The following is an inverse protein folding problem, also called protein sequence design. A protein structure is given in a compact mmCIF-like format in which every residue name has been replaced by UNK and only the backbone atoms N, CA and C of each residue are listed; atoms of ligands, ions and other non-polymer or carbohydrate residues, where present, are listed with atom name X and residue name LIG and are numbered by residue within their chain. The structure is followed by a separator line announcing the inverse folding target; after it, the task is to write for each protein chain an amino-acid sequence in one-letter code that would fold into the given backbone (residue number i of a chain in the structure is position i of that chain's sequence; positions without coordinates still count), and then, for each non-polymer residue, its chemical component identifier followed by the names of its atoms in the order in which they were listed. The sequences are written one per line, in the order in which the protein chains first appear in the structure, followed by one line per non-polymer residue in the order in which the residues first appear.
data_IF_752828283283
#
_entry.id   IF_752828283283
#
_cell.length_a   1.000
_cell.length_b   1.000
_cell.length_c   1.000
_cell.angle_alpha   90.00
_cell.angle_beta   90.00
_cell.angle_gamma   90.00
#
_symmetry.space_group_name_H-M   'P 1'
#
loop_
_entity.id
_entity.type
_entity.pdbx_description
1 polymer ?
2 branched ?
3 branched ?
4 non-polymer ?
5 non-polymer ?
6 water ?
#
# COMPACT_ATOMS: atom_id res chain seq x y z
N UNK A 4 1.04 10.59 -20.03
CA UNK A 4 -0.19 10.55 -19.25
C UNK A 4 -0.08 9.69 -17.98
N UNK A 5 0.27 10.32 -16.86
CA UNK A 5 0.31 9.70 -15.55
C UNK A 5 -0.99 8.97 -15.20
N UNK A 6 -0.87 7.71 -14.78
CA UNK A 6 -2.02 6.95 -14.26
C UNK A 6 -1.67 6.35 -12.89
N UNK A 7 -2.63 5.65 -12.26
CA UNK A 7 -2.40 5.15 -10.91
C UNK A 7 -1.34 4.07 -10.76
N UNK A 8 -1.15 3.26 -11.79
CA UNK A 8 -0.11 2.25 -11.77
C UNK A 8 1.29 2.90 -11.78
N UNK A 9 1.34 4.23 -11.94
CA UNK A 9 2.58 4.97 -11.88
C UNK A 9 2.95 5.46 -10.47
N UNK A 10 2.04 5.27 -9.50
CA UNK A 10 2.21 5.89 -8.17
C UNK A 10 2.87 5.03 -7.11
N UNK A 11 3.41 5.70 -6.10
CA UNK A 11 3.88 5.05 -4.89
C UNK A 11 3.26 5.76 -3.68
N UNK A 12 2.73 4.99 -2.75
CA UNK A 12 1.95 5.52 -1.64
C UNK A 12 2.66 5.40 -0.30
N UNK A 13 2.76 6.51 0.41
CA UNK A 13 3.24 6.55 1.78
C UNK A 13 2.03 6.55 2.68
N UNK A 14 1.88 5.50 3.49
CA UNK A 14 0.67 5.27 4.27
C UNK A 14 0.85 5.67 5.73
N UNK A 15 0.02 6.61 6.18
CA UNK A 15 0.14 7.22 7.51
C UNK A 15 -1.08 7.03 8.40
N UNK A 16 -0.89 6.48 9.59
CA UNK A 16 -1.91 6.66 10.61
C UNK A 16 -1.72 8.00 11.32
N UNK A 17 -2.71 8.88 11.16
CA UNK A 17 -2.55 10.31 11.50
C UNK A 17 -2.12 10.60 12.95
N UNK A 18 -2.80 10.01 13.92
CA UNK A 18 -2.50 10.26 15.33
C UNK A 18 -1.10 9.81 15.74
N UNK A 19 -0.54 8.88 14.99
CA UNK A 19 0.75 8.30 15.35
C UNK A 19 1.95 8.78 14.51
N UNK A 20 1.78 9.89 13.78
CA UNK A 20 2.83 10.33 12.85
C UNK A 20 3.60 11.57 13.33
N UNK A 21 2.92 12.69 13.45
CA UNK A 21 3.58 13.95 13.79
C UNK A 21 2.64 14.92 14.47
N UNK A 22 2.88 15.16 15.77
CA UNK A 22 2.10 16.14 16.51
C UNK A 22 2.76 17.52 16.49
N UNK A 23 2.11 18.46 15.82
CA UNK A 23 2.58 19.82 15.74
C UNK A 23 1.58 20.76 16.40
N UNK A 24 0.30 20.38 16.36
CA UNK A 24 -0.75 21.21 16.93
C UNK A 24 -1.31 20.61 18.24
N UNK A 31 -5.52 12.91 25.33
CA UNK A 31 -4.19 12.75 24.72
C UNK A 31 -3.14 12.23 25.71
N UNK A 32 -2.83 10.94 25.59
CA UNK A 32 -1.87 10.27 26.48
C UNK A 32 -0.89 9.37 25.71
N UNK A 33 0.34 9.86 25.52
CA UNK A 33 1.36 9.15 24.74
C UNK A 33 1.76 7.78 25.32
N UNK A 34 1.55 7.60 26.62
CA UNK A 34 1.93 6.35 27.28
C UNK A 34 0.79 5.34 27.33
N UNK A 35 -0.34 5.69 26.75
CA UNK A 35 -1.44 4.76 26.60
C UNK A 35 -1.45 4.24 25.17
N UNK A 36 -1.05 2.98 24.98
CA UNK A 36 -0.96 2.33 23.67
C UNK A 36 -2.28 2.35 22.92
N UNK A 37 -3.39 2.58 23.61
CA UNK A 37 -4.70 2.65 22.96
C UNK A 37 -5.29 4.06 22.98
N UNK A 38 -4.48 5.04 23.40
CA UNK A 38 -4.92 6.42 23.45
C UNK A 38 -4.49 7.23 22.24
N UNK A 39 -4.79 8.53 22.28
CA UNK A 39 -4.32 9.49 21.27
C UNK A 39 -2.89 9.92 21.59
N UNK A 40 -2.02 9.93 20.58
CA UNK A 40 -0.64 10.39 20.77
C UNK A 40 -0.47 11.86 20.37
N UNK A 41 -1.48 12.41 19.69
CA UNK A 41 -1.46 13.81 19.34
C UNK A 41 -1.20 14.16 17.88
N UNK A 42 -0.75 13.19 17.09
CA UNK A 42 -0.44 13.44 15.69
C UNK A 42 -1.63 14.03 14.96
N UNK A 43 -1.37 14.95 14.04
CA UNK A 43 -2.44 15.66 13.33
C UNK A 43 -2.13 15.94 11.85
N UNK A 44 -3.05 16.66 11.21
CA UNK A 44 -2.95 16.94 9.78
C UNK A 44 -1.82 17.93 9.46
N UNK A 45 -1.65 18.93 10.32
CA UNK A 45 -0.55 19.89 10.22
C UNK A 45 0.79 19.17 10.23
N UNK A 46 0.88 18.12 11.04
CA UNK A 46 2.06 17.27 11.05
C UNK A 46 2.32 16.57 9.72
N UNK A 47 1.25 16.15 9.04
CA UNK A 47 1.40 15.47 7.78
C UNK A 47 1.95 16.44 6.75
N UNK A 48 1.31 17.60 6.67
CA UNK A 48 1.68 18.63 5.70
C UNK A 48 3.15 19.03 5.84
N UNK A 49 3.61 19.15 7.08
CA UNK A 49 5.01 19.53 7.32
C UNK A 49 6.01 18.47 6.87
N UNK A 50 5.55 17.28 6.50
CA UNK A 50 6.46 16.20 6.10
C UNK A 50 6.31 15.78 4.64
N UNK A 51 5.65 16.61 3.84
CA UNK A 51 5.40 16.28 2.45
C UNK A 51 6.70 16.21 1.63
N UNK A 52 7.60 17.14 1.86
CA UNK A 52 8.87 17.10 1.16
C UNK A 52 9.67 15.88 1.62
N UNK A 53 9.61 15.59 2.91
CA UNK A 53 10.27 14.44 3.47
C UNK A 53 9.84 13.15 2.76
N UNK A 54 8.53 13.03 2.57
CA UNK A 54 7.95 11.86 1.91
C UNK A 54 8.29 11.85 0.41
N UNK A 55 8.05 12.96 -0.27
CA UNK A 55 8.36 13.12 -1.69
C UNK A 55 9.80 12.73 -2.05
N UNK A 56 10.72 12.96 -1.11
CA UNK A 56 12.13 12.75 -1.41
C UNK A 56 12.48 11.27 -1.53
N UNK A 57 11.66 10.42 -0.91
CA UNK A 57 11.87 8.98 -0.98
C UNK A 57 11.17 8.36 -2.19
N UNK A 58 10.56 9.21 -3.00
CA UNK A 58 9.97 8.76 -4.26
C UNK A 58 8.48 8.47 -4.20
N UNK A 59 7.84 8.86 -3.10
CA UNK A 59 6.41 8.69 -2.96
C UNK A 59 5.64 9.83 -3.60
N UNK A 60 4.67 9.48 -4.42
CA UNK A 60 3.93 10.46 -5.20
C UNK A 60 2.51 10.60 -4.67
N UNK A 61 2.24 9.95 -3.55
CA UNK A 61 0.88 9.91 -3.03
C UNK A 61 0.89 9.49 -1.57
N UNK A 62 -0.07 9.99 -0.81
CA UNK A 62 -0.24 9.64 0.61
C UNK A 62 -1.61 9.02 0.81
N UNK A 63 -1.68 8.00 1.66
CA UNK A 63 -2.98 7.48 2.09
C UNK A 63 -3.04 7.74 3.60
N UNK A 64 -4.10 8.41 4.04
CA UNK A 64 -4.31 8.69 5.45
C UNK A 64 -5.37 7.74 6.00
N UNK A 65 -5.22 7.32 7.24
CA UNK A 65 -6.28 6.60 7.95
C UNK A 65 -7.48 7.57 8.11
N UNK A 66 -8.67 7.07 8.49
CA UNK A 66 -9.83 7.97 8.40
C UNK A 66 -9.71 9.18 9.31
N UNK A 67 -10.19 10.32 8.83
CA UNK A 67 -10.06 11.55 9.59
C UNK A 67 -11.41 12.12 10.00
N UNK A 68 -12.48 11.34 9.83
CA UNK A 68 -13.79 11.80 10.20
C UNK A 68 -13.91 11.76 11.73
N UNK A 69 -14.87 12.51 12.26
CA UNK A 69 -15.17 12.53 13.69
C UNK A 69 -15.49 11.11 14.16
N UNK A 70 -14.80 10.66 15.20
CA UNK A 70 -14.95 9.29 15.69
C UNK A 70 -15.68 9.16 17.04
N UNK A 71 -16.12 7.94 17.36
CA UNK A 71 -16.65 7.66 18.69
C UNK A 71 -15.47 7.79 19.66
N UNK A 72 -15.76 7.87 20.97
CA UNK A 72 -14.65 8.01 21.92
C UNK A 72 -13.65 6.87 21.78
N UNK A 73 -12.35 7.17 21.94
CA UNK A 73 -11.35 6.13 21.86
C UNK A 73 -10.86 5.80 20.46
N UNK A 74 -11.53 6.35 19.44
CA UNK A 74 -11.20 6.03 18.06
C UNK A 74 -9.96 6.71 17.49
N UNK A 75 -8.81 6.55 18.16
CA UNK A 75 -7.57 7.23 17.76
C UNK A 75 -7.18 6.89 16.32
N UNK A 76 -7.53 5.69 15.88
CA UNK A 76 -7.15 5.21 14.56
C UNK A 76 -8.10 5.70 13.47
N UNK A 77 -9.25 6.24 13.86
CA UNK A 77 -10.19 6.79 12.91
C UNK A 77 -11.27 5.84 12.39
N UNK A 78 -11.19 4.56 12.73
CA UNK A 78 -12.10 3.59 12.11
C UNK A 78 -13.47 3.46 12.78
N UNK A 79 -13.69 4.20 13.85
CA UNK A 79 -14.96 4.15 14.59
C UNK A 79 -15.75 5.42 14.32
N UNK A 80 -16.27 5.55 13.10
CA UNK A 80 -16.85 6.81 12.66
C UNK A 80 -18.08 7.22 13.46
N UNK A 81 -18.19 8.51 13.75
CA UNK A 81 -19.40 9.08 14.35
C UNK A 81 -20.10 10.06 13.39
N UNK A 82 -19.39 11.09 12.97
CA UNK A 82 -19.93 12.08 12.05
C UNK A 82 -19.19 12.00 10.72
N UNK A 83 -19.91 11.64 9.66
CA UNK A 83 -19.32 11.46 8.33
C UNK A 83 -18.98 12.79 7.67
N UNK A 84 -19.43 13.89 8.25
CA UNK A 84 -19.35 15.20 7.61
C UNK A 84 -18.45 16.20 8.37
N UNK A 85 -17.50 15.67 9.13
CA UNK A 85 -16.73 16.50 10.03
C UNK A 85 -15.36 15.88 10.25
N UNK A 86 -14.33 16.71 10.37
CA UNK A 86 -12.98 16.24 10.71
C UNK A 86 -12.86 16.09 12.22
N UNK A 87 -12.26 15.01 12.68
CA UNK A 87 -12.08 14.82 14.11
C UNK A 87 -11.16 15.92 14.64
N UNK A 88 -11.61 16.66 15.66
CA UNK A 88 -10.85 17.76 16.25
C UNK A 88 -9.45 17.35 16.75
N UNK A 89 -9.23 16.07 17.01
CA UNK A 89 -7.91 15.58 17.41
C UNK A 89 -6.88 15.74 16.29
N UNK A 90 -7.37 15.72 15.05
CA UNK A 90 -6.48 15.76 13.91
C UNK A 90 -6.46 17.16 13.30
N UNK A 91 -7.38 18.00 13.77
CA UNK A 91 -7.48 19.37 13.30
C UNK A 91 -8.80 19.73 12.63
N UNK A 92 -8.74 20.65 11.68
CA UNK A 92 -9.92 21.25 11.09
C UNK A 92 -10.06 20.92 9.60
N UNK A 93 -11.26 21.17 9.05
CA UNK A 93 -11.48 21.11 7.61
C UNK A 93 -10.49 22.00 6.83
N UNK A 94 -10.15 23.16 7.39
CA UNK A 94 -9.16 24.03 6.79
C UNK A 94 -7.79 23.38 6.70
N UNK A 95 -7.36 22.74 7.80
CA UNK A 95 -6.12 21.98 7.83
C UNK A 95 -6.07 20.95 6.71
N UNK A 96 -7.19 20.30 6.48
CA UNK A 96 -7.25 19.21 5.50
C UNK A 96 -7.16 19.77 4.12
N UNK A 97 -7.89 20.86 3.87
CA UNK A 97 -7.83 21.56 2.58
C UNK A 97 -6.42 22.03 2.33
N UNK A 98 -5.77 22.56 3.37
CA UNK A 98 -4.37 22.97 3.30
C UNK A 98 -3.48 21.79 2.93
N UNK A 99 -3.65 20.65 3.60
CA UNK A 99 -2.89 19.45 3.28
C UNK A 99 -3.00 19.10 1.79
N UNK A 100 -4.23 19.10 1.27
CA UNK A 100 -4.45 18.70 -0.13
C UNK A 100 -3.85 19.68 -1.12
N UNK A 101 -4.00 20.97 -0.85
CA UNK A 101 -3.38 22.00 -1.67
C UNK A 101 -1.87 21.84 -1.67
N UNK A 102 -1.30 21.68 -0.49
CA UNK A 102 0.15 21.59 -0.37
C UNK A 102 0.71 20.33 -1.05
N UNK A 103 -0.04 19.24 -0.99
CA UNK A 103 0.37 18.02 -1.67
C UNK A 103 0.28 18.24 -3.18
N UNK A 104 -0.78 18.93 -3.60
CA UNK A 104 -1.02 19.17 -5.01
C UNK A 104 0.02 20.09 -5.65
N UNK A 105 0.56 21.02 -4.86
CA UNK A 105 1.65 21.88 -5.32
C UNK A 105 2.84 21.01 -5.69
N UNK A 106 3.03 19.96 -4.92
CA UNK A 106 4.16 19.06 -5.09
C UNK A 106 3.85 17.87 -5.99
N UNK A 107 2.72 17.93 -6.71
CA UNK A 107 2.32 16.85 -7.60
C UNK A 107 2.09 15.52 -6.88
N UNK A 108 1.55 15.60 -5.67
CA UNK A 108 1.30 14.40 -4.89
C UNK A 108 -0.20 14.21 -4.76
N UNK A 109 -0.64 12.96 -4.76
CA UNK A 109 -2.06 12.66 -4.61
C UNK A 109 -2.38 12.33 -3.15
N UNK A 110 -3.61 12.63 -2.75
CA UNK A 110 -4.06 12.33 -1.40
C UNK A 110 -5.27 11.42 -1.44
N UNK A 111 -5.12 10.27 -0.83
CA UNK A 111 -6.18 9.28 -0.71
C UNK A 111 -6.62 9.27 0.74
N UNK A 112 -7.93 9.30 0.97
CA UNK A 112 -8.46 9.19 2.33
C UNK A 112 -9.09 7.82 2.55
N UNK A 113 -9.07 7.38 3.80
CA UNK A 113 -9.63 6.10 4.19
C UNK A 113 -11.13 6.24 4.45
N UNK A 114 -11.94 5.44 3.76
CA UNK A 114 -13.39 5.56 3.84
C UNK A 114 -14.04 4.26 4.35
N UNK A 115 -15.00 4.39 5.26
CA UNK A 115 -15.72 3.21 5.77
C UNK A 115 -17.19 3.29 5.39
N UNK A 116 -17.68 2.28 4.69
CA UNK A 116 -19.10 2.22 4.33
C UNK A 116 -19.81 1.11 5.11
N UNK A 117 -19.00 0.27 5.77
CA UNK A 117 -19.51 -0.93 6.39
C UNK A 117 -20.16 -0.74 7.75
N UNK A 118 -19.62 0.19 8.52
CA UNK A 118 -20.01 0.30 9.91
C UNK A 118 -19.68 1.68 10.48
N UNK A 119 -20.24 1.96 11.65
CA UNK A 119 -19.88 3.14 12.42
C UNK A 119 -19.33 2.62 13.75
N UNK A 120 -18.85 3.53 14.59
CA UNK A 120 -18.22 3.11 15.83
C UNK A 120 -19.20 2.49 16.81
N UNK A 121 -18.66 1.92 17.89
CA UNK A 121 -19.50 1.29 18.90
C UNK A 121 -20.46 2.30 19.52
N UNK A 122 -21.67 1.85 19.82
CA UNK A 122 -22.67 2.66 20.54
C UNK A 122 -23.02 3.93 19.79
N UNK A 123 -22.94 3.89 18.47
CA UNK A 123 -23.24 5.06 17.68
C UNK A 123 -24.70 5.44 17.91
N UNK A 124 -24.97 6.76 18.00
CA UNK A 124 -26.31 7.28 18.27
C UNK A 124 -27.42 6.79 17.34
N UNK A 125 -27.11 6.43 16.09
CA UNK A 125 -28.15 5.98 15.15
C UNK A 125 -28.82 4.71 15.62
N UNK A 126 -28.13 3.98 16.52
CA UNK A 126 -28.67 2.73 17.05
C UNK A 126 -29.97 2.96 17.80
N UNK A 127 -30.09 4.15 18.40
CA UNK A 127 -31.20 4.49 19.28
C UNK A 127 -32.12 5.53 18.63
N UNK A 128 -31.92 5.75 17.34
CA UNK A 128 -32.78 6.62 16.54
C UNK A 128 -33.77 5.74 15.81
N UNK A 129 -35.07 5.90 16.13
CA UNK A 129 -36.15 5.07 15.57
C UNK A 129 -36.22 5.13 14.05
N UNK A 130 -35.84 6.24 13.45
CA UNK A 130 -35.90 6.34 12.00
C UNK A 130 -34.69 5.65 11.36
N UNK A 131 -33.78 5.16 12.20
CA UNK A 131 -32.55 4.53 11.71
C UNK A 131 -32.31 3.14 12.31
N UNK A 132 -33.37 2.56 12.88
CA UNK A 132 -33.37 1.18 13.33
C UNK A 132 -33.17 0.24 12.12
N UNK A 133 -33.74 0.62 10.99
CA UNK A 133 -33.58 -0.13 9.74
C UNK A 133 -32.27 0.16 9.04
N UNK A 134 -31.40 0.94 9.69
CA UNK A 134 -30.13 1.31 9.10
C UNK A 134 -29.04 0.31 9.45
N UNK A 135 -29.39 -0.71 10.22
CA UNK A 135 -28.41 -1.65 10.76
C UNK A 135 -28.87 -3.09 10.59
N UNK A 136 -27.93 -3.99 10.35
CA UNK A 136 -28.23 -5.42 10.37
C UNK A 136 -28.41 -5.83 11.82
N UNK A 137 -29.24 -6.85 12.06
CA UNK A 137 -29.41 -7.42 13.39
C UNK A 137 -28.05 -7.71 13.99
N UNK A 138 -27.87 -7.38 15.26
CA UNK A 138 -26.57 -7.59 15.89
C UNK A 138 -26.23 -9.07 15.94
N UNK A 139 -25.17 -9.44 15.23
CA UNK A 139 -24.77 -10.84 15.09
C UNK A 139 -23.27 -10.95 14.87
N UNK A 140 -22.65 -11.93 15.51
CA UNK A 140 -21.24 -12.25 15.28
C UNK A 140 -21.07 -12.91 13.90
N UNK A 141 -19.90 -12.72 13.29
CA UNK A 141 -19.54 -13.46 12.08
C UNK A 141 -18.97 -14.81 12.50
N UNK A 142 -19.72 -15.89 12.23
CA UNK A 142 -19.28 -17.21 12.66
C UNK A 142 -18.42 -17.91 11.61
N UNK A 143 -18.85 -17.86 10.36
CA UNK A 143 -18.15 -18.55 9.28
C UNK A 143 -17.57 -17.54 8.29
N UNK A 144 -16.27 -17.27 8.42
CA UNK A 144 -15.59 -16.29 7.58
C UNK A 144 -15.33 -16.75 6.16
N UNK A 145 -15.98 -17.84 5.77
CA UNK A 145 -15.98 -18.29 4.39
C UNK A 145 -17.40 -18.23 3.83
N UNK A 146 -18.32 -17.77 4.65
CA UNK A 146 -19.72 -17.61 4.24
C UNK A 146 -19.96 -16.13 4.00
N UNK A 147 -20.24 -15.79 2.74
CA UNK A 147 -20.30 -14.40 2.30
C UNK A 147 -21.44 -13.63 2.95
N UNK A 148 -22.58 -14.30 3.12
CA UNK A 148 -23.74 -13.71 3.77
C UNK A 148 -23.43 -13.31 5.21
N UNK A 149 -22.79 -14.20 5.96
CA UNK A 149 -22.36 -13.85 7.31
C UNK A 149 -21.34 -12.71 7.29
N UNK A 150 -20.37 -12.80 6.39
CA UNK A 150 -19.35 -11.78 6.25
C UNK A 150 -20.00 -10.41 6.02
N UNK A 151 -21.02 -10.39 5.17
CA UNK A 151 -21.69 -9.15 4.81
C UNK A 151 -22.74 -8.65 5.80
N UNK A 152 -23.33 -9.53 6.62
CA UNK A 152 -24.38 -9.10 7.52
C UNK A 152 -23.93 -9.06 8.97
N UNK A 153 -22.81 -9.71 9.25
CA UNK A 153 -22.25 -9.76 10.58
C UNK A 153 -21.63 -8.46 11.04
N UNK A 154 -21.51 -8.33 12.36
CA UNK A 154 -20.90 -7.18 12.98
C UNK A 154 -19.42 -7.48 13.18
N UNK A 155 -18.62 -6.88 12.30
CA UNK A 155 -17.17 -7.05 12.28
C UNK A 155 -16.55 -6.50 13.56
N UNK A 156 -15.98 -7.41 14.37
CA UNK A 156 -15.43 -7.06 15.68
C UNK A 156 -16.43 -6.30 16.55
N UNK A 157 -17.71 -6.64 16.37
CA UNK A 157 -18.78 -6.03 17.15
C UNK A 157 -19.21 -4.65 16.71
N UNK A 158 -18.76 -4.20 15.54
CA UNK A 158 -19.07 -2.86 15.04
C UNK A 158 -20.44 -2.82 14.37
N UNK A 159 -21.29 -1.84 14.76
CA UNK A 159 -22.65 -1.71 14.23
C UNK A 159 -22.65 -1.69 12.72
N UNK A 160 -23.30 -2.69 12.15
CA UNK A 160 -23.15 -2.98 10.74
C UNK A 160 -24.28 -2.41 9.91
N UNK A 161 -23.90 -1.59 8.94
CA UNK A 161 -24.85 -0.80 8.19
C UNK A 161 -25.51 -1.58 7.06
N UNK A 162 -26.79 -1.28 6.80
CA UNK A 162 -27.60 -1.97 5.82
C UNK A 162 -27.70 -1.21 4.49
N UNK A 163 -26.73 -1.44 3.63
CA UNK A 163 -26.68 -0.75 2.34
C UNK A 163 -27.81 -1.20 1.39
N UNK A 164 -28.55 -2.22 1.79
CA UNK A 164 -29.69 -2.69 1.01
C UNK A 164 -30.88 -1.74 1.24
N UNK A 165 -30.82 -1.02 2.35
CA UNK A 165 -31.75 0.08 2.65
C UNK A 165 -31.32 1.34 1.89
N UNK A 166 -32.15 1.80 0.94
CA UNK A 166 -31.77 2.90 0.05
C UNK A 166 -31.41 4.19 0.78
N UNK A 167 -31.88 4.35 2.01
CA UNK A 167 -31.53 5.52 2.82
C UNK A 167 -30.06 5.48 3.23
N UNK A 168 -29.59 4.31 3.64
CA UNK A 168 -28.21 4.11 4.03
C UNK A 168 -27.29 4.25 2.82
N UNK A 169 -27.72 3.65 1.72
CA UNK A 169 -26.97 3.63 0.49
C UNK A 169 -26.78 5.06 0.00
N UNK A 170 -27.87 5.83 0.01
CA UNK A 170 -27.83 7.24 -0.35
C UNK A 170 -26.98 8.09 0.62
N UNK A 171 -27.14 7.88 1.92
CA UNK A 171 -26.36 8.65 2.90
C UNK A 171 -24.85 8.46 2.69
N UNK A 172 -24.45 7.20 2.52
CA UNK A 172 -23.04 6.85 2.42
C UNK A 172 -22.44 7.43 1.14
N UNK A 173 -23.09 7.18 0.01
CA UNK A 173 -22.60 7.65 -1.28
C UNK A 173 -22.49 9.18 -1.33
N UNK A 174 -23.51 9.86 -0.81
CA UNK A 174 -23.54 11.31 -0.77
C UNK A 174 -22.35 11.85 0.03
N UNK A 175 -22.09 11.22 1.17
CA UNK A 175 -21.00 11.65 2.04
C UNK A 175 -19.66 11.50 1.32
N UNK A 176 -19.50 10.40 0.59
CA UNK A 176 -18.26 10.12 -0.13
C UNK A 176 -18.03 11.20 -1.17
N UNK A 177 -19.08 11.53 -1.91
CA UNK A 177 -18.97 12.54 -2.97
C UNK A 177 -18.68 13.89 -2.36
N UNK A 178 -19.24 14.13 -1.19
CA UNK A 178 -19.14 15.44 -0.55
C UNK A 178 -17.69 15.84 -0.25
N UNK A 179 -16.89 14.90 0.23
CA UNK A 179 -15.51 15.19 0.59
C UNK A 179 -14.64 15.44 -0.64
N UNK A 180 -14.95 14.76 -1.74
CA UNK A 180 -14.21 15.03 -2.98
C UNK A 180 -14.46 16.47 -3.43
N UNK A 181 -15.73 16.88 -3.45
CA UNK A 181 -16.09 18.24 -3.82
C UNK A 181 -15.53 19.27 -2.85
N UNK A 182 -15.53 18.93 -1.56
CA UNK A 182 -15.11 19.90 -0.56
C UNK A 182 -13.58 20.08 -0.47
N UNK A 183 -12.81 19.01 -0.65
CA UNK A 183 -11.38 19.11 -0.39
C UNK A 183 -10.49 18.75 -1.57
N UNK A 184 -11.06 18.23 -2.65
CA UNK A 184 -10.32 17.88 -3.87
C UNK A 184 -9.35 16.70 -3.70
N UNK A 185 -9.64 15.81 -2.75
CA UNK A 185 -8.92 14.54 -2.64
C UNK A 185 -8.96 13.75 -3.95
N UNK A 186 -8.04 12.80 -4.08
CA UNK A 186 -7.79 12.09 -5.33
C UNK A 186 -8.19 10.62 -5.27
N UNK A 187 -8.49 10.13 -4.06
CA UNK A 187 -8.91 8.76 -3.92
C UNK A 187 -9.43 8.38 -2.55
N UNK A 188 -10.03 7.19 -2.49
CA UNK A 188 -10.37 6.55 -1.23
C UNK A 188 -9.70 5.19 -1.15
N UNK A 189 -9.13 4.88 0.00
CA UNK A 189 -8.86 3.50 0.34
C UNK A 189 -10.15 3.01 0.98
N UNK A 190 -10.73 1.95 0.44
CA UNK A 190 -12.02 1.45 0.92
C UNK A 190 -11.88 0.37 1.99
N UNK A 191 -12.29 0.68 3.21
CA UNK A 191 -12.26 -0.24 4.35
C UNK A 191 -13.26 -1.39 4.19
N UNK A 192 -12.96 -2.56 4.76
CA UNK A 192 -13.94 -3.64 4.94
C UNK A 192 -14.76 -3.98 3.69
N UNK A 193 -14.10 -4.08 2.55
CA UNK A 193 -14.79 -4.21 1.29
C UNK A 193 -15.53 -5.55 1.16
N UNK A 194 -14.91 -6.62 1.66
CA UNK A 194 -15.50 -7.97 1.58
C UNK A 194 -16.73 -8.12 2.49
N UNK A 195 -16.99 -7.08 3.28
CA UNK A 195 -18.10 -7.11 4.20
C UNK A 195 -19.26 -6.32 3.66
N UNK A 196 -19.12 -5.72 2.50
CA UNK A 196 -20.22 -4.94 1.96
C UNK A 196 -20.55 -5.50 0.58
N UNK A 197 -21.85 -5.65 0.26
CA UNK A 197 -22.30 -6.28 -0.99
C UNK A 197 -21.74 -5.65 -2.25
N UNK A 198 -21.35 -6.50 -3.20
CA UNK A 198 -20.81 -6.03 -4.48
C UNK A 198 -21.76 -5.11 -5.29
N UNK A 199 -23.07 -5.29 -5.14
CA UNK A 199 -24.02 -4.46 -5.86
C UNK A 199 -24.00 -3.03 -5.31
N UNK A 200 -23.64 -2.87 -4.04
CA UNK A 200 -23.49 -1.52 -3.51
C UNK A 200 -22.20 -0.88 -4.03
N UNK A 201 -21.10 -1.62 -3.95
CA UNK A 201 -19.80 -1.07 -4.37
C UNK A 201 -19.91 -0.60 -5.80
N UNK A 202 -20.58 -1.38 -6.63
CA UNK A 202 -20.76 -1.07 -8.04
C UNK A 202 -21.36 0.33 -8.24
N UNK A 203 -22.41 0.62 -7.50
CA UNK A 203 -23.09 1.91 -7.61
C UNK A 203 -22.23 3.02 -6.99
N UNK A 204 -21.71 2.74 -5.79
CA UNK A 204 -20.78 3.61 -5.09
C UNK A 204 -19.67 4.07 -6.05
N UNK A 205 -19.07 3.10 -6.74
CA UNK A 205 -17.96 3.42 -7.63
C UNK A 205 -18.42 4.26 -8.82
N UNK A 206 -19.58 3.93 -9.36
CA UNK A 206 -20.10 4.65 -10.54
C UNK A 206 -20.38 6.09 -10.18
N UNK A 207 -20.81 6.31 -8.94
CA UNK A 207 -21.26 7.63 -8.52
C UNK A 207 -20.17 8.49 -7.92
N UNK A 208 -19.42 7.91 -6.98
CA UNK A 208 -18.35 8.65 -6.33
C UNK A 208 -17.31 9.07 -7.36
N UNK A 209 -16.86 8.13 -8.17
CA UNK A 209 -15.85 8.41 -9.18
C UNK A 209 -16.29 9.35 -10.30
N UNK A 210 -17.58 9.67 -10.34
CA UNK A 210 -18.06 10.58 -11.39
C UNK A 210 -17.88 12.04 -10.98
N UNK A 211 -17.55 12.28 -9.71
CA UNK A 211 -17.32 13.63 -9.21
C UNK A 211 -16.01 14.19 -9.75
N UNK A 212 -15.05 13.31 -10.00
CA UNK A 212 -13.70 13.73 -10.37
C UNK A 212 -13.08 12.72 -11.35
N UNK A 213 -12.55 13.24 -12.46
CA UNK A 213 -11.86 12.42 -13.44
C UNK A 213 -10.68 11.68 -12.79
N UNK A 214 -10.55 10.40 -13.10
CA UNK A 214 -9.42 9.61 -12.60
C UNK A 214 -9.39 9.39 -11.08
N UNK A 215 -10.54 9.56 -10.41
CA UNK A 215 -10.61 9.33 -8.96
C UNK A 215 -10.46 7.84 -8.66
N UNK A 216 -9.54 7.51 -7.78
CA UNK A 216 -9.10 6.13 -7.59
C UNK A 216 -9.64 5.47 -6.31
N UNK A 217 -10.21 4.27 -6.46
CA UNK A 217 -10.66 3.44 -5.34
C UNK A 217 -9.70 2.26 -5.04
N UNK A 218 -9.18 2.20 -3.82
CA UNK A 218 -8.28 1.14 -3.40
C UNK A 218 -8.97 0.32 -2.32
N UNK A 219 -9.30 -0.92 -2.63
CA UNK A 219 -10.12 -1.72 -1.75
C UNK A 219 -9.30 -2.54 -0.78
N UNK A 220 -9.78 -2.69 0.44
CA UNK A 220 -9.19 -3.64 1.39
C UNK A 220 -10.07 -4.89 1.41
N UNK A 221 -9.63 -5.92 0.70
CA UNK A 221 -10.28 -7.22 0.77
C UNK A 221 -9.27 -8.17 1.38
N UNK A 222 -9.37 -8.39 2.68
CA UNK A 222 -8.35 -9.18 3.35
C UNK A 222 -8.61 -10.66 3.14
N UNK A 223 -8.02 -11.17 2.06
CA UNK A 223 -8.04 -12.59 1.74
C UNK A 223 -6.71 -13.00 1.14
N UNK A 224 -6.34 -14.26 1.33
CA UNK A 224 -5.15 -14.81 0.70
C UNK A 224 -5.46 -15.44 -0.66
N UNK A 225 -6.70 -15.31 -1.11
CA UNK A 225 -7.07 -15.86 -2.41
C UNK A 225 -7.19 -14.75 -3.42
N UNK A 226 -6.21 -14.65 -4.32
CA UNK A 226 -6.27 -13.63 -5.36
C UNK A 226 -7.56 -13.66 -6.22
N UNK A 227 -8.25 -14.78 -6.33
CA UNK A 227 -9.45 -14.83 -7.17
C UNK A 227 -10.66 -14.18 -6.48
N UNK A 228 -10.71 -14.34 -5.16
CA UNK A 228 -11.75 -13.74 -4.33
C UNK A 228 -11.67 -12.21 -4.41
N UNK A 229 -10.49 -11.67 -4.14
CA UNK A 229 -10.25 -10.23 -4.25
C UNK A 229 -10.52 -9.75 -5.67
N UNK A 230 -10.01 -10.48 -6.66
CA UNK A 230 -10.11 -10.06 -8.06
C UNK A 230 -11.54 -9.86 -8.53
N UNK A 231 -12.49 -10.61 -7.97
CA UNK A 231 -13.86 -10.50 -8.44
C UNK A 231 -14.47 -9.14 -8.09
N UNK A 232 -13.99 -8.53 -7.01
CA UNK A 232 -14.45 -7.20 -6.65
C UNK A 232 -14.02 -6.16 -7.67
N UNK A 233 -12.94 -6.44 -8.40
CA UNK A 233 -12.49 -5.57 -9.47
C UNK A 233 -13.51 -5.47 -10.61
N UNK A 234 -14.47 -6.40 -10.63
CA UNK A 234 -15.53 -6.42 -11.63
C UNK A 234 -16.63 -5.42 -11.26
N UNK A 235 -16.56 -4.92 -10.03
CA UNK A 235 -17.59 -4.05 -9.49
C UNK A 235 -17.14 -2.62 -9.23
N UNK A 236 -16.23 -2.15 -10.08
CA UNK A 236 -15.89 -0.74 -10.13
C UNK A 236 -14.80 -0.27 -9.17
N UNK A 237 -14.27 -1.16 -8.35
CA UNK A 237 -13.12 -0.81 -7.53
C UNK A 237 -11.85 -1.01 -8.33
N UNK A 238 -11.05 0.05 -8.47
CA UNK A 238 -9.91 0.04 -9.38
C UNK A 238 -8.79 -0.92 -8.96
N UNK A 239 -8.41 -0.82 -7.69
CA UNK A 239 -7.27 -1.57 -7.18
C UNK A 239 -7.47 -2.11 -5.78
N UNK A 240 -6.52 -2.93 -5.34
CA UNK A 240 -6.67 -3.62 -4.07
C UNK A 240 -5.33 -3.74 -3.35
N UNK A 241 -5.38 -3.72 -2.03
CA UNK A 241 -4.20 -4.03 -1.25
C UNK A 241 -3.91 -5.52 -1.45
N UNK A 242 -2.67 -5.83 -1.80
CA UNK A 242 -2.33 -7.18 -2.21
C UNK A 242 -1.99 -8.08 -1.02
N UNK A 243 -3.01 -8.59 -0.35
CA UNK A 243 -2.80 -9.52 0.76
C UNK A 243 -2.15 -10.86 0.37
N UNK A 244 -2.51 -11.43 -0.80
CA UNK A 244 -1.78 -12.62 -1.23
C UNK A 244 -0.27 -12.41 -1.35
N UNK A 245 0.13 -11.25 -1.87
CA UNK A 245 1.56 -10.95 -1.97
C UNK A 245 2.16 -10.86 -0.57
N UNK A 246 1.43 -10.29 0.38
CA UNK A 246 1.90 -10.19 1.75
C UNK A 246 2.26 -11.56 2.33
N UNK A 247 1.44 -12.56 2.02
CA UNK A 247 1.72 -13.93 2.42
C UNK A 247 3.06 -14.39 1.87
N UNK A 248 3.32 -14.03 0.61
CA UNK A 248 4.59 -14.36 0.00
C UNK A 248 5.73 -13.57 0.66
N UNK A 249 5.45 -12.34 1.05
CA UNK A 249 6.49 -11.48 1.58
C UNK A 249 7.03 -12.09 2.87
N UNK A 250 6.13 -12.66 3.66
CA UNK A 250 6.51 -13.25 4.94
C UNK A 250 7.40 -14.46 4.81
N UNK A 251 7.29 -15.15 3.68
CA UNK A 251 8.09 -16.36 3.43
C UNK A 251 9.32 -16.09 2.58
N UNK A 252 9.43 -14.90 2.00
CA UNK A 252 10.51 -14.63 1.06
C UNK A 252 11.38 -13.47 1.52
N UNK A 253 10.84 -12.27 1.45
CA UNK A 253 11.57 -11.04 1.77
C UNK A 253 11.87 -10.91 3.28
N UNK A 254 11.04 -11.51 4.11
CA UNK A 254 11.26 -11.46 5.55
C UNK A 254 12.40 -12.38 6.07
N UNK A 255 12.93 -13.25 5.21
CA UNK A 255 13.97 -14.19 5.65
C UNK A 255 15.12 -14.29 4.66
N UNK A 256 16.34 -14.01 5.11
CA UNK A 256 17.50 -14.15 4.25
C UNK A 256 17.63 -15.63 3.82
N UNK A 257 18.07 -15.84 2.58
CA UNK A 257 18.26 -17.17 2.00
C UNK A 257 16.94 -17.87 1.65
N UNK A 258 15.84 -17.14 1.77
CA UNK A 258 14.54 -17.63 1.33
C UNK A 258 14.36 -17.41 -0.17
N UNK A 259 13.85 -18.42 -0.85
CA UNK A 259 13.54 -18.31 -2.26
C UNK A 259 12.61 -17.14 -2.49
N UNK A 260 12.84 -16.40 -3.57
CA UNK A 260 11.97 -15.29 -3.94
C UNK A 260 10.89 -15.72 -4.93
N UNK A 261 10.87 -17.01 -5.26
CA UNK A 261 9.86 -17.51 -6.19
C UNK A 261 8.40 -17.29 -5.79
N UNK A 262 8.05 -17.38 -4.49
CA UNK A 262 6.67 -17.07 -4.11
C UNK A 262 6.18 -15.70 -4.56
N UNK A 263 7.04 -14.69 -4.46
CA UNK A 263 6.70 -13.35 -4.92
C UNK A 263 6.31 -13.33 -6.39
N UNK A 264 7.12 -13.97 -7.24
CA UNK A 264 6.82 -13.97 -8.67
C UNK A 264 5.58 -14.81 -8.99
N UNK A 265 5.38 -15.90 -8.25
CA UNK A 265 4.22 -16.75 -8.46
C UNK A 265 2.94 -15.96 -8.21
N UNK A 266 2.95 -15.16 -7.16
CA UNK A 266 1.85 -14.23 -6.88
C UNK A 266 1.57 -13.32 -8.07
N UNK A 267 2.60 -12.65 -8.58
CA UNK A 267 2.43 -11.83 -9.79
C UNK A 267 1.85 -12.60 -10.96
N UNK A 268 2.39 -13.79 -11.22
CA UNK A 268 1.95 -14.59 -12.34
C UNK A 268 0.46 -14.87 -12.21
N UNK A 269 0.03 -15.15 -10.97
CA UNK A 269 -1.39 -15.37 -10.67
C UNK A 269 -2.19 -14.07 -10.80
N UNK A 270 -1.70 -12.97 -10.19
CA UNK A 270 -2.34 -11.67 -10.33
C UNK A 270 -2.63 -11.25 -11.78
N UNK A 271 -1.61 -11.31 -12.64
CA UNK A 271 -1.78 -10.88 -14.02
C UNK A 271 -2.95 -11.58 -14.69
N UNK A 272 -3.19 -12.83 -14.31
CA UNK A 272 -4.24 -13.64 -14.95
C UNK A 272 -5.62 -13.39 -14.33
N UNK A 273 -5.69 -13.38 -13.00
CA UNK A 273 -6.95 -13.23 -12.29
C UNK A 273 -7.54 -11.81 -12.31
N UNK A 274 -6.68 -10.80 -12.21
CA UNK A 274 -7.17 -9.41 -12.11
C UNK A 274 -7.22 -8.77 -13.47
N UNK A 275 -8.21 -7.91 -13.69
CA UNK A 275 -8.26 -7.10 -14.91
C UNK A 275 -7.20 -6.01 -14.85
N UNK A 276 -6.94 -5.49 -13.67
CA UNK A 276 -5.95 -4.43 -13.50
C UNK A 276 -4.90 -4.81 -12.47
N UNK A 277 -4.06 -5.81 -12.80
CA UNK A 277 -3.07 -6.32 -11.86
C UNK A 277 -1.98 -5.30 -11.46
N UNK A 278 -1.87 -4.21 -12.22
CA UNK A 278 -0.86 -3.18 -11.92
C UNK A 278 -1.34 -2.19 -10.86
N UNK A 279 -2.57 -2.36 -10.40
CA UNK A 279 -3.15 -1.49 -9.37
C UNK A 279 -3.30 -2.25 -8.07
N UNK A 280 -2.48 -3.28 -7.90
CA UNK A 280 -2.43 -4.03 -6.65
C UNK A 280 -1.36 -3.43 -5.74
N UNK A 281 -1.78 -3.02 -4.55
CA UNK A 281 -0.86 -2.39 -3.60
C UNK A 281 0.01 -3.35 -2.83
N UNK A 282 1.32 -3.24 -3.04
CA UNK A 282 2.28 -4.12 -2.40
C UNK A 282 2.71 -3.50 -1.09
N UNK A 283 2.93 -4.36 -0.09
CA UNK A 283 3.27 -3.90 1.26
C UNK A 283 4.01 -4.95 2.08
N UNK A 284 4.90 -4.47 2.96
CA UNK A 284 5.73 -5.33 3.77
C UNK A 284 5.06 -5.48 5.13
N UNK A 285 4.21 -4.51 5.45
CA UNK A 285 3.37 -4.55 6.66
C UNK A 285 2.35 -3.42 6.57
N UNK A 286 1.44 -3.39 7.52
CA UNK A 286 0.53 -2.26 7.66
C UNK A 286 0.09 -2.15 9.11
N UNK A 287 -0.95 -1.35 9.35
CA UNK A 287 -1.41 -1.05 10.70
C UNK A 287 -2.14 -2.24 11.34
N UNK A 288 -2.30 -3.31 10.57
CA UNK A 288 -3.05 -4.47 11.02
C UNK A 288 -2.15 -5.69 11.17
N UNK A 289 -0.87 -5.54 10.83
CA UNK A 289 0.06 -6.68 10.93
C UNK A 289 1.22 -6.33 11.83
N UNK A 290 2.04 -7.34 12.15
CA UNK A 290 3.28 -7.07 12.86
C UNK A 290 4.18 -6.28 11.93
N UNK A 291 5.12 -5.54 12.51
CA UNK A 291 6.07 -4.78 11.71
C UNK A 291 7.05 -5.71 11.02
N UNK A 292 7.44 -5.35 9.79
CA UNK A 292 8.38 -6.13 9.02
C UNK A 292 9.68 -6.28 9.80
N UNK A 293 10.06 -5.21 10.49
CA UNK A 293 11.26 -5.23 11.35
C UNK A 293 11.19 -6.38 12.35
N UNK A 294 10.03 -6.57 12.96
CA UNK A 294 9.85 -7.67 13.89
C UNK A 294 9.92 -9.04 13.21
N UNK A 295 9.40 -9.14 11.98
CA UNK A 295 9.54 -10.37 11.22
C UNK A 295 11.01 -10.68 10.98
N UNK A 296 11.77 -9.65 10.62
CA UNK A 296 13.20 -9.82 10.33
C UNK A 296 14.01 -10.22 11.57
N UNK A 297 13.74 -9.56 12.68
CA UNK A 297 14.42 -9.82 13.94
C UNK A 297 14.15 -11.24 14.40
N UNK A 298 12.89 -11.65 14.30
CA UNK A 298 12.48 -13.01 14.64
C UNK A 298 13.21 -14.03 13.78
N UNK A 299 13.53 -13.65 12.54
CA UNK A 299 14.29 -14.52 11.65
C UNK A 299 15.79 -14.40 11.87
N UNK A 300 16.17 -13.69 12.93
CA UNK A 300 17.56 -13.48 13.26
C UNK A 300 18.30 -12.83 12.09
N UNK A 301 17.63 -11.89 11.43
CA UNK A 301 18.24 -11.13 10.35
C UNK A 301 18.39 -9.66 10.74
N UNK A 302 19.34 -8.97 10.11
CA UNK A 302 19.45 -7.53 10.29
C UNK A 302 18.29 -6.86 9.59
N UNK A 303 17.50 -6.07 10.35
CA UNK A 303 16.37 -5.36 9.72
C UNK A 303 16.80 -4.34 8.65
N UNK A 304 17.89 -3.65 8.88
CA UNK A 304 18.36 -2.64 7.95
C UNK A 304 18.54 -3.19 6.54
N UNK A 305 19.39 -4.20 6.39
CA UNK A 305 19.59 -4.83 5.09
C UNK A 305 18.31 -5.54 4.59
N UNK A 306 17.50 -6.06 5.49
CA UNK A 306 16.26 -6.75 5.10
C UNK A 306 15.31 -5.75 4.43
N UNK A 307 15.04 -4.66 5.12
CA UNK A 307 14.16 -3.62 4.58
C UNK A 307 14.69 -3.04 3.25
N UNK A 308 15.99 -2.72 3.18
CA UNK A 308 16.55 -2.22 1.93
C UNK A 308 16.31 -3.20 0.79
N UNK A 309 16.47 -4.48 1.08
CA UNK A 309 16.31 -5.51 0.07
C UNK A 309 14.84 -5.64 -0.26
N UNK A 310 14.01 -5.68 0.78
CA UNK A 310 12.58 -5.89 0.60
C UNK A 310 11.92 -4.75 -0.17
N UNK A 311 12.20 -3.51 0.23
CA UNK A 311 11.66 -2.34 -0.48
C UNK A 311 12.17 -2.22 -1.91
N UNK A 312 13.33 -2.81 -2.20
CA UNK A 312 13.81 -2.79 -3.58
C UNK A 312 12.93 -3.68 -4.44
N UNK A 313 12.47 -4.80 -3.88
CA UNK A 313 11.51 -5.63 -4.61
C UNK A 313 10.21 -4.87 -4.90
N UNK A 314 9.64 -4.25 -3.88
CA UNK A 314 8.41 -3.49 -4.05
C UNK A 314 8.54 -2.41 -5.10
N UNK A 315 9.67 -1.70 -5.09
CA UNK A 315 9.88 -0.58 -5.98
C UNK A 315 10.28 -1.01 -7.37
N UNK A 316 10.65 -2.27 -7.52
CA UNK A 316 11.01 -2.76 -8.85
C UNK A 316 9.97 -3.70 -9.48
N UNK A 317 8.96 -4.10 -8.70
CA UNK A 317 7.97 -5.07 -9.14
C UNK A 317 6.69 -4.38 -9.60
N UNK A 318 5.75 -5.12 -10.24
CA UNK A 318 4.48 -4.49 -10.62
C UNK A 318 3.59 -4.16 -9.43
N UNK A 319 2.56 -3.35 -9.70
CA UNK A 319 1.61 -2.93 -8.68
C UNK A 319 1.84 -1.50 -8.24
N UNK A 320 1.40 -1.19 -7.03
CA UNK A 320 1.59 0.11 -6.45
C UNK A 320 2.24 -0.06 -5.09
N UNK A 321 3.50 0.37 -4.95
CA UNK A 321 4.14 0.21 -3.64
C UNK A 321 3.41 1.05 -2.59
N UNK A 322 3.18 0.46 -1.42
CA UNK A 322 2.54 1.19 -0.33
C UNK A 322 3.40 0.98 0.91
N UNK A 323 4.10 2.03 1.36
CA UNK A 323 4.98 1.89 2.50
C UNK A 323 4.41 2.53 3.76
N UNK A 324 4.30 1.73 4.81
CA UNK A 324 3.77 2.16 6.09
C UNK A 324 4.79 3.09 6.77
N UNK A 325 4.32 4.20 7.33
CA UNK A 325 5.21 5.18 7.95
C UNK A 325 6.11 4.47 8.95
N UNK A 326 7.37 4.84 9.00
CA UNK A 326 8.29 4.27 9.98
C UNK A 326 9.12 3.13 9.43
N UNK A 327 8.68 2.51 8.33
CA UNK A 327 9.43 1.45 7.69
C UNK A 327 10.85 1.93 7.41
N UNK A 328 10.98 3.20 7.09
CA UNK A 328 12.23 3.77 6.63
C UNK A 328 13.19 4.03 7.79
N UNK A 329 12.74 3.73 9.01
CA UNK A 329 13.63 3.77 10.16
C UNK A 329 13.59 2.45 10.93
N UNK A 330 13.17 1.40 10.24
CA UNK A 330 13.11 0.06 10.83
C UNK A 330 12.30 0.06 12.13
N UNK A 331 11.18 0.76 12.11
CA UNK A 331 10.24 0.80 13.22
C UNK A 331 9.82 -0.61 13.66
N UNK A 332 10.14 -0.97 14.91
CA UNK A 332 9.71 -2.24 15.48
C UNK A 332 8.27 -2.15 15.97
N UNK A 333 7.69 -3.30 16.33
CA UNK A 333 6.31 -3.33 16.79
C UNK A 333 5.64 -4.68 16.53
N UNK A 334 4.84 -5.12 17.48
CA UNK A 334 4.11 -6.38 17.36
C UNK A 334 2.68 -6.17 16.91
N UNK A 335 1.76 -6.89 17.53
CA UNK A 335 0.34 -6.79 17.21
C UNK A 335 -0.25 -5.41 17.56
N UNK A 336 -1.21 -4.98 16.75
CA UNK A 336 -2.11 -3.85 17.06
C UNK A 336 -2.38 -3.89 18.55
N UNK A 337 -2.05 -2.80 19.28
CA UNK A 337 -1.63 -1.47 18.79
C UNK A 337 -0.13 -1.16 18.83
N UNK A 338 0.70 -2.18 19.07
CA UNK A 338 2.14 -1.98 19.19
C UNK A 338 2.80 -1.70 17.83
N UNK A 339 2.03 -1.91 16.75
CA UNK A 339 2.50 -1.62 15.40
C UNK A 339 2.21 -0.19 14.97
N UNK A 340 1.70 0.62 15.91
CA UNK A 340 1.30 1.99 15.63
C UNK A 340 2.07 2.98 16.50
N UNK A 341 3.34 2.70 16.76
CA UNK A 341 4.15 3.54 17.63
C UNK A 341 4.36 4.93 17.04
N UNK A 342 4.83 5.86 17.88
CA UNK A 342 4.98 7.26 17.47
C UNK A 342 6.24 7.40 16.60
N UNK A 343 6.05 7.99 15.42
CA UNK A 343 7.12 8.17 14.44
C UNK A 343 8.32 8.97 14.99
N UNK A 344 9.51 8.72 14.44
CA UNK A 344 10.74 9.36 14.88
C UNK A 344 11.47 10.01 13.71
N UNK A 345 11.64 11.33 13.78
CA UNK A 345 12.21 12.04 12.64
C UNK A 345 13.68 12.39 12.83
N UNK A 346 14.28 11.83 13.88
CA UNK A 346 15.73 11.99 14.09
C UNK A 346 16.42 10.65 14.31
N UNK A 347 15.94 9.63 13.60
CA UNK A 347 16.52 8.30 13.63
C UNK A 347 17.62 8.22 12.58
N UNK A 348 18.38 7.13 12.60
CA UNK A 348 19.44 6.90 11.62
C UNK A 348 18.87 6.98 10.22
N UNK A 349 19.59 7.63 9.29
CA UNK A 349 19.08 7.88 7.94
C UNK A 349 19.48 6.82 6.92
N UNK A 350 20.04 5.69 7.35
CA UNK A 350 20.62 4.73 6.41
C UNK A 350 19.64 4.18 5.37
N UNK A 351 18.43 3.85 5.80
CA UNK A 351 17.39 3.34 4.90
C UNK A 351 16.77 4.47 4.08
N UNK A 352 16.65 5.64 4.70
CA UNK A 352 16.12 6.82 4.02
C UNK A 352 16.98 7.14 2.79
N UNK A 353 18.30 7.22 3.00
CA UNK A 353 19.25 7.52 1.92
C UNK A 353 19.17 6.50 0.82
N UNK A 354 18.96 5.24 1.20
CA UNK A 354 18.85 4.18 0.22
C UNK A 354 17.55 4.33 -0.57
N UNK A 355 16.44 4.58 0.13
CA UNK A 355 15.14 4.79 -0.52
C UNK A 355 15.15 5.98 -1.48
N UNK A 356 16.00 6.97 -1.19
CA UNK A 356 16.15 8.15 -2.03
C UNK A 356 16.80 7.81 -3.35
N UNK A 357 17.27 6.58 -3.47
CA UNK A 357 17.83 6.10 -4.72
C UNK A 357 16.76 5.27 -5.43
N UNK A 358 16.23 4.28 -4.74
CA UNK A 358 15.31 3.31 -5.35
C UNK A 358 13.88 3.83 -5.58
N UNK A 359 13.34 4.58 -4.62
CA UNK A 359 12.02 5.18 -4.80
C UNK A 359 11.92 6.05 -6.05
N UNK A 360 12.73 7.11 -6.11
CA UNK A 360 12.78 7.94 -7.31
C UNK A 360 13.10 7.15 -8.57
N UNK A 361 13.90 6.10 -8.46
CA UNK A 361 14.30 5.32 -9.63
C UNK A 361 13.08 4.69 -10.32
N UNK A 362 12.08 4.30 -9.52
CA UNK A 362 10.84 3.75 -10.08
C UNK A 362 10.11 4.81 -10.87
N UNK A 363 10.18 6.05 -10.40
CA UNK A 363 9.53 7.15 -11.09
C UNK A 363 10.26 7.48 -12.38
N UNK A 364 11.57 7.28 -12.38
CA UNK A 364 12.40 7.69 -13.50
C UNK A 364 12.49 6.66 -14.64
N UNK A 365 12.29 5.40 -14.33
CA UNK A 365 12.31 4.37 -15.37
C UNK A 365 10.92 3.77 -15.55
N UNK A 366 10.24 4.14 -16.64
CA UNK A 366 8.90 3.68 -17.02
C UNK A 366 8.68 2.16 -16.97
N UNK A 367 9.69 1.37 -17.30
CA UNK A 367 9.55 -0.08 -17.26
C UNK A 367 9.22 -0.63 -15.86
N UNK A 368 9.61 0.11 -14.82
CA UNK A 368 9.32 -0.28 -13.44
C UNK A 368 7.89 0.05 -13.02
N UNK A 369 7.24 0.92 -13.79
CA UNK A 369 5.85 1.28 -13.53
C UNK A 369 4.87 0.64 -14.53
N UNK A 370 5.37 0.30 -15.71
CA UNK A 370 4.52 -0.14 -16.81
C UNK A 370 5.03 -1.38 -17.54
N UNK A 371 6.27 -1.78 -17.29
CA UNK A 371 6.85 -2.90 -18.00
C UNK A 371 6.19 -4.24 -17.72
N UNK A 372 6.49 -5.23 -18.56
CA UNK A 372 6.10 -6.60 -18.22
C UNK A 372 7.06 -7.07 -17.14
N UNK A 373 6.99 -8.34 -16.77
CA UNK A 373 7.71 -8.82 -15.60
C UNK A 373 8.07 -10.28 -15.78
N UNK A 374 9.25 -10.53 -16.33
CA UNK A 374 9.68 -11.87 -16.70
C UNK A 374 10.73 -12.41 -15.74
N UNK A 375 10.54 -13.65 -15.31
CA UNK A 375 11.52 -14.34 -14.48
C UNK A 375 12.58 -15.01 -15.36
N UNK A 376 13.79 -14.43 -15.39
CA UNK A 376 14.89 -14.98 -16.16
C UNK A 376 15.62 -16.06 -15.35
N UNK A 377 15.64 -15.89 -14.03
CA UNK A 377 16.39 -16.78 -13.16
C UNK A 377 15.97 -16.62 -11.72
N UNK A 378 15.76 -17.74 -11.03
CA UNK A 378 15.68 -17.75 -9.57
C UNK A 378 16.13 -19.10 -9.02
N UNK A 379 17.04 -19.05 -8.05
CA UNK A 379 17.44 -20.25 -7.36
C UNK A 379 17.86 -19.88 -5.96
N UNK A 380 17.08 -20.33 -4.98
CA UNK A 380 17.41 -20.17 -3.58
C UNK A 380 17.67 -18.73 -3.12
N UNK A 381 16.84 -17.79 -3.56
CA UNK A 381 16.95 -16.42 -3.09
C UNK A 381 17.65 -15.44 -4.01
N UNK A 382 18.41 -15.96 -4.97
CA UNK A 382 19.02 -15.08 -5.96
C UNK A 382 18.06 -15.03 -7.14
N UNK A 383 17.48 -13.86 -7.39
CA UNK A 383 16.56 -13.72 -8.51
C UNK A 383 16.98 -12.65 -9.52
N UNK A 384 16.75 -12.94 -10.80
CA UNK A 384 16.96 -11.97 -11.86
C UNK A 384 15.68 -11.85 -12.67
N UNK A 385 15.17 -10.63 -12.77
CA UNK A 385 13.94 -10.36 -13.51
C UNK A 385 14.20 -9.36 -14.62
N UNK A 386 13.39 -9.45 -15.69
CA UNK A 386 13.48 -8.49 -16.79
C UNK A 386 12.14 -7.82 -17.00
N UNK A 387 12.17 -6.50 -17.10
CA UNK A 387 10.98 -5.71 -17.42
C UNK A 387 11.14 -4.92 -18.70
N UNK A 388 10.19 -5.03 -19.61
CA UNK A 388 10.24 -4.26 -20.84
C UNK A 388 9.01 -3.37 -20.98
N UNK A 389 9.25 -2.13 -21.39
CA UNK A 389 8.19 -1.21 -21.75
C UNK A 389 8.66 -0.37 -22.92
N UNK A 390 7.91 -0.41 -24.02
CA UNK A 390 8.28 0.27 -25.26
C UNK A 390 9.71 -0.05 -25.69
N UNK A 391 10.57 0.95 -25.74
CA UNK A 391 11.96 0.74 -26.17
C UNK A 391 12.85 0.40 -25.00
N UNK A 392 12.33 0.56 -23.79
CA UNK A 392 13.13 0.37 -22.57
C UNK A 392 13.09 -1.06 -22.02
N UNK A 393 14.26 -1.58 -21.68
CA UNK A 393 14.37 -2.88 -21.04
C UNK A 393 15.21 -2.75 -19.78
N UNK A 394 14.65 -3.09 -18.63
CA UNK A 394 15.45 -3.18 -17.41
C UNK A 394 15.61 -4.63 -16.93
N UNK A 395 16.70 -4.87 -16.19
CA UNK A 395 16.97 -6.16 -15.60
C UNK A 395 17.21 -5.90 -14.13
N UNK A 396 16.41 -6.53 -13.29
CA UNK A 396 16.57 -6.40 -11.85
C UNK A 396 17.12 -7.68 -11.28
N UNK A 397 18.24 -7.58 -10.57
CA UNK A 397 18.79 -8.73 -9.89
C UNK A 397 18.72 -8.48 -8.40
N UNK A 398 18.23 -9.48 -7.66
CA UNK A 398 18.12 -9.39 -6.21
C UNK A 398 18.75 -10.62 -5.57
N UNK A 399 19.82 -10.37 -4.82
CA UNK A 399 20.52 -11.41 -4.10
C UNK A 399 19.99 -11.51 -2.66
N UNK A 400 19.04 -12.42 -2.43
CA UNK A 400 18.52 -12.62 -1.07
C UNK A 400 19.28 -13.68 -0.27
N UNK A 401 20.49 -14.03 -0.71
CA UNK A 401 21.30 -15.05 -0.04
C UNK A 401 22.43 -14.47 0.81
N UNK A 402 23.12 -15.35 1.54
CA UNK A 402 24.18 -14.93 2.45
C UNK A 402 25.55 -14.83 1.78
N UNK A 403 25.60 -15.08 0.48
CA UNK A 403 26.86 -15.03 -0.23
C UNK A 403 26.73 -14.32 -1.57
N UNK A 404 27.88 -13.99 -2.14
CA UNK A 404 27.93 -13.38 -3.46
C UNK A 404 27.34 -14.39 -4.42
N UNK A 405 26.62 -13.92 -5.43
CA UNK A 405 26.00 -14.84 -6.39
C UNK A 405 26.31 -14.45 -7.83
N UNK A 406 26.51 -15.45 -8.67
CA UNK A 406 26.72 -15.24 -10.09
C UNK A 406 25.56 -15.82 -10.91
N UNK A 407 25.13 -15.06 -11.91
CA UNK A 407 24.07 -15.51 -12.80
C UNK A 407 24.45 -15.21 -14.24
N UNK A 408 24.37 -16.22 -15.09
CA UNK A 408 24.61 -16.02 -16.51
C UNK A 408 23.29 -15.96 -17.27
N UNK A 409 23.11 -14.88 -18.04
CA UNK A 409 21.95 -14.73 -18.89
C UNK A 409 22.38 -14.94 -20.35
N UNK A 410 21.52 -15.58 -21.12
CA UNK A 410 21.87 -15.93 -22.50
C UNK A 410 21.48 -14.85 -23.50
N UNK A 411 21.97 -14.99 -24.72
CA UNK A 411 21.61 -14.08 -25.80
C UNK A 411 20.21 -14.41 -26.35
N UNK A 412 19.50 -15.29 -25.65
CA UNK A 412 18.07 -15.57 -25.90
C UNK A 412 17.20 -14.87 -24.83
N UNK A 413 17.84 -14.37 -23.78
CA UNK A 413 17.14 -13.67 -22.70
C UNK A 413 17.35 -12.16 -22.80
N UNK A 414 18.36 -11.78 -23.59
CA UNK A 414 18.66 -10.38 -23.85
C UNK A 414 19.24 -10.25 -25.25
N UNK A 415 19.00 -9.11 -25.92
CA UNK A 415 19.63 -8.86 -27.22
C UNK A 415 21.16 -8.94 -27.12
N UNK A 416 21.79 -9.50 -28.14
CA UNK A 416 23.22 -9.79 -28.12
C UNK A 416 24.08 -8.52 -28.16
N UNK A 417 25.17 -8.54 -27.42
CA UNK A 417 26.22 -7.52 -27.52
C UNK A 417 25.80 -6.11 -27.15
N UNK A 418 24.84 -5.98 -26.23
CA UNK A 418 24.52 -4.69 -25.66
C UNK A 418 25.28 -4.54 -24.35
N UNK A 419 25.08 -3.41 -23.67
CA UNK A 419 25.70 -3.17 -22.37
C UNK A 419 24.60 -2.91 -21.35
N UNK A 420 24.84 -3.28 -20.09
CA UNK A 420 23.89 -3.06 -19.00
C UNK A 420 24.49 -2.11 -18.00
N UNK A 421 23.88 -0.96 -17.81
CA UNK A 421 24.35 -0.02 -16.80
C UNK A 421 23.56 -0.19 -15.50
N UNK A 422 24.27 -0.27 -14.38
CA UNK A 422 23.65 -0.36 -13.06
C UNK A 422 23.25 1.01 -12.54
N UNK A 423 22.13 1.06 -11.84
CA UNK A 423 21.60 2.34 -11.36
C UNK A 423 21.53 2.44 -9.83
N UNK A 424 21.89 1.39 -9.13
CA UNK A 424 22.08 1.50 -7.70
C UNK A 424 23.57 1.64 -7.45
N UNK A 425 24.29 0.54 -7.39
CA UNK A 425 25.74 0.62 -7.46
C UNK A 425 26.10 0.82 -8.92
N UNK A 426 26.80 1.90 -9.23
CA UNK A 426 27.23 2.15 -10.59
C UNK A 426 28.09 0.97 -11.04
N UNK A 427 27.61 0.26 -12.06
CA UNK A 427 28.27 -0.93 -12.57
C UNK A 427 27.95 -1.02 -14.06
N UNK A 428 28.83 -1.69 -14.82
CA UNK A 428 28.56 -1.91 -16.23
C UNK A 428 28.80 -3.36 -16.57
N UNK A 429 27.92 -3.92 -17.38
CA UNK A 429 28.06 -5.31 -17.79
C UNK A 429 28.04 -5.40 -19.31
N UNK A 430 29.17 -5.83 -19.88
CA UNK A 430 29.30 -5.92 -21.34
C UNK A 430 28.89 -7.29 -21.82
N UNK A 431 27.84 -7.35 -22.65
CA UNK A 431 27.46 -8.61 -23.24
C UNK A 431 28.46 -9.10 -24.27
N UNK A 432 28.59 -10.42 -24.41
CA UNK A 432 29.46 -11.00 -25.42
C UNK A 432 28.72 -12.03 -26.30
N UNK A 433 29.48 -12.92 -26.92
CA UNK A 433 28.89 -13.88 -27.85
C UNK A 433 28.14 -14.96 -27.11
N UNK A 434 28.40 -15.08 -25.81
CA UNK A 434 27.75 -16.10 -24.99
C UNK A 434 26.65 -15.55 -24.08
N UNK A 435 26.66 -14.26 -23.83
CA UNK A 435 25.63 -13.64 -23.02
C UNK A 435 26.19 -12.69 -21.99
N UNK A 436 25.46 -12.54 -20.88
CA UNK A 436 25.83 -11.56 -19.85
C UNK A 436 26.05 -12.27 -18.53
N UNK A 437 26.95 -11.71 -17.72
CA UNK A 437 27.24 -12.28 -16.41
C UNK A 437 27.06 -11.22 -15.35
N UNK A 438 26.19 -11.49 -14.37
CA UNK A 438 25.95 -10.57 -13.26
C UNK A 438 26.54 -11.15 -11.99
N UNK A 439 27.21 -10.33 -11.20
CA UNK A 439 27.72 -10.79 -9.91
C UNK A 439 27.33 -9.80 -8.82
N UNK A 440 26.51 -10.27 -7.86
CA UNK A 440 26.03 -9.42 -6.78
C UNK A 440 26.54 -9.89 -5.43
N UNK A 441 27.00 -8.95 -4.61
CA UNK A 441 27.37 -9.22 -3.23
C UNK A 441 26.14 -9.67 -2.44
N UNK A 442 26.37 -10.24 -1.26
CA UNK A 442 25.27 -10.76 -0.43
C UNK A 442 24.28 -9.66 -0.04
N UNK A 443 22.99 -10.00 -0.07
CA UNK A 443 21.92 -9.11 0.37
C UNK A 443 21.95 -7.75 -0.30
N UNK A 444 22.10 -7.76 -1.61
CA UNK A 444 22.14 -6.53 -2.39
C UNK A 444 21.28 -6.73 -3.63
N UNK A 445 20.79 -5.63 -4.18
CA UNK A 445 20.06 -5.67 -5.41
C UNK A 445 20.69 -4.70 -6.41
N UNK A 446 20.39 -4.89 -7.68
CA UNK A 446 20.84 -3.99 -8.71
C UNK A 446 19.78 -3.82 -9.76
N UNK A 447 19.55 -2.58 -10.16
CA UNK A 447 18.67 -2.31 -11.28
C UNK A 447 19.54 -1.94 -12.45
N UNK A 448 19.46 -2.74 -13.51
CA UNK A 448 20.17 -2.47 -14.75
C UNK A 448 19.23 -1.93 -15.82
N UNK A 449 19.67 -0.91 -16.56
CA UNK A 449 18.96 -0.54 -17.78
C UNK A 449 19.83 -0.86 -18.98
N UNK A 450 19.24 -1.53 -19.97
CA UNK A 450 19.95 -1.87 -21.19
C UNK A 450 20.42 -0.64 -21.95
N UNK A 451 21.70 -0.62 -22.29
CA UNK A 451 22.28 0.47 -23.07
C UNK A 451 22.41 0.04 -24.52
N UNK A 452 21.97 0.90 -25.43
CA UNK A 452 22.02 0.59 -26.85
C UNK A 452 23.32 1.09 -27.50
N UNK A 453 23.82 0.31 -28.46
CA UNK A 453 25.06 0.65 -29.14
C UNK A 453 24.81 0.86 -30.64
N UNK A 454 23.54 1.10 -30.98
CA UNK A 454 23.09 1.21 -32.37
C UNK A 454 22.12 2.38 -32.54
X LIG B 1 -9.97 -1.00 13.56
X LIG B 1 -8.76 -0.78 14.47
X LIG B 1 -8.54 -1.97 15.40
X LIG B 1 -9.86 -2.36 16.06
X LIG B 1 -10.88 -2.63 14.98
X LIG B 1 -12.17 -3.14 15.60
X LIG B 1 -9.63 -2.01 12.62
X LIG B 1 -7.62 -0.58 13.68
X LIG B 1 -7.53 -1.65 16.34
X LIG B 1 -9.73 -3.52 16.87
X LIG B 1 -11.09 -1.40 14.33
X LIG B 1 -12.71 -2.13 16.43
X LIG B 2 -9.19 -3.52 18.19
X LIG B 2 -7.99 -5.56 17.72
X LIG B 2 -8.90 -4.96 18.60
X LIG B 2 -10.21 -5.75 18.60
X LIG B 2 -9.98 -7.07 19.00
X LIG B 2 -11.20 -5.06 19.54
X LIG B 2 -11.35 -3.58 19.14
X LIG B 2 -10.08 -2.94 19.11
X LIG B 2 -12.27 -2.81 20.09
X LIG C 1 -9.49 -12.49 7.46
X LIG C 1 -9.82 -11.02 7.28
X LIG C 1 -9.78 -10.34 8.64
X LIG C 1 -8.47 -10.62 9.36
X LIG C 1 -8.46 -10.06 10.78
X LIG C 1 -8.12 -12.58 8.12
X LIG C 1 -7.70 -13.91 8.17
X LIG C 1 -9.45 -13.12 6.20
X LIG C 1 -11.08 -10.84 6.70
X LIG C 1 -9.96 -8.96 8.43
X LIG C 1 -8.23 -12.02 9.41
X LIG C 1 -9.57 -10.54 11.50
X LIG C 2 -11.03 -8.27 9.03
X LIG C 2 -11.98 -8.22 6.88
X LIG C 2 -11.70 -7.39 7.99
X LIG C 2 -10.78 -6.26 7.57
X LIG C 2 -11.49 -5.40 6.70
X LIG C 2 -10.27 -5.50 8.80
X LIG C 2 -9.61 -6.51 9.74
X LIG C 2 -10.55 -7.50 10.12
X LIG C 2 -9.09 -5.84 11.01
X LIG D 1 -21.38 -5.33 6.56
X LIG E 1 -12.90 -6.14 20.79
X LIG E 1 -12.83 -7.65 20.99
X LIG E 1 -13.84 -8.36 20.09
X LIG E 1 -15.27 -8.08 20.52
X LIG E 1 -15.52 -6.61 20.85
X LIG E 1 -16.93 -6.08 21.13
X LIG E 1 -14.33 -5.65 20.98
X LIG E 1 -12.43 -5.75 19.51
X LIG E 1 -11.53 -8.13 20.74
X LIG E 1 -13.62 -9.76 20.16
X LIG E 1 -16.14 -8.52 19.49
X LIG E 1 -17.89 -7.11 20.97
X LIG F 1 -9.87 -3.03 8.50
X LIG F 1 -8.90 -1.95 8.98
X LIG F 1 -8.64 -2.11 10.48
X LIG F 1 -9.84 -1.63 11.28
X LIG F 1 -11.13 -2.20 10.69
X LIG F 1 -12.46 -1.92 11.35
X LIG F 1 -11.16 -2.87 9.31
X LIG F 1 -9.42 -4.39 8.53
X LIG F 1 -7.68 -1.91 8.25
X LIG F 1 -7.54 -1.33 10.88
X LIG F 1 -12.85 -0.63 10.91
#
# INVERSE_FOLDING_TARGET
EKEERTWQDEAIYFIMVDRFNNMDPTNDQNVNVNDPKGYFGGDLKGVTAKLDYIKEMGFTAIWLTPIFKNMPGGYHGYWIEDFYQVDPHFGTLGDLKTLVKEAHKRDMKVILDFVANHVGYNHPWLHDPTKKDWFHPKKEIFDWNDQTQLENGWVYGLPDLAQENPEVKTYLIDAAKWWIKETDIDGYRLDTVRHVPKSFWQEFAKEVKSVKKDFFLLGEVWSDDPRYIADYGKYGIDGFVDYPLYGAVKQSLARRDASLRPLYDVWEYNKTFYDRPYLLGSFLDNHDTVRFTKLAIDNRNNPISRIKLAMTYLFTAPGIPIMYYGTEIAMNGGQDPDNRRLMDFRADPEIIDYLKKIGPLRQELPSLRRGDFTLLYEKDGMAVLKRQYQDETTVIAINNTSETQHVHLTNDQLPKNKELRGFLLDDLVRGDEDGYDLVLDRETAEVYKLREKT
GLC C1 C2 C3 C4 C5 C6 O1 O2 O3 O4 O5 O6
G6D C1 O2 C2 C3 O3 C4 C5 O5 C6
BGC C2 C3 C4 C5 C6 C1 O1 O2 O3 O4 O5 O6
G6D C1 O2 C2 C3 O3 C4 C5 O5 C6
CA CA
ACI C1 C2 C3 C4 C5 C6 C7 N1 O2 O3 O4 O6
ACI C1 C2 C3 C4 C5 C6 C7 N1 O2 O3 O6
#
